data_IF_557878955345
#
_entry.id   IF_557878955345
#
_cell.length_a   1.000
_cell.length_b   1.000
_cell.length_c   1.000
_cell.angle_alpha   90.00
_cell.angle_beta   90.00
_cell.angle_gamma   90.00
#
_symmetry.space_group_name_H-M   'P 1'
#
loop_
_entity.id
_entity.type
_entity.pdbx_description
1 polymer ?
#
# COMPACT_ATOMS: atom_id res chain seq x y z
N UNK A 1 7.07 29.56 -67.85
CA UNK A 1 7.61 28.25 -68.11
C UNK A 1 8.72 27.54 -67.59
N UNK A 2 9.58 28.33 -68.11
CA UNK A 2 11.22 28.25 -68.23
C UNK A 2 11.50 27.76 -66.19
N UNK A 3 11.06 29.28 -65.79
CA UNK A 3 11.42 29.58 -64.68
C UNK A 3 10.45 28.38 -63.62
N UNK A 4 9.45 27.82 -63.98
CA UNK A 4 8.59 26.90 -63.11
C UNK A 4 9.35 25.70 -63.28
N UNK A 5 9.30 25.69 -64.36
CA UNK A 5 10.67 23.89 -64.94
C UNK A 5 11.85 23.72 -63.75
N UNK A 6 12.62 25.30 -64.04
CA UNK A 6 13.89 25.63 -63.06
C UNK A 6 13.39 25.28 -61.82
N UNK A 7 12.68 25.80 -60.90
CA UNK A 7 11.70 25.54 -59.58
C UNK A 7 11.86 23.84 -59.02
N UNK A 8 10.96 23.67 -60.25
CA UNK A 8 10.38 22.11 -60.10
C UNK A 8 11.76 21.03 -60.11
N UNK A 9 12.51 21.44 -61.00
CA UNK A 9 14.24 20.53 -60.62
C UNK A 9 14.90 21.25 -59.38
N UNK A 10 14.89 22.08 -58.88
CA UNK A 10 15.22 22.28 -57.23
C UNK A 10 14.81 21.28 -56.73
N UNK A 11 13.54 21.60 -56.76
CA UNK A 11 12.74 20.60 -55.54
C UNK A 11 12.94 19.16 -55.56
N UNK A 12 12.89 18.84 -56.70
CA UNK A 12 13.46 17.55 -57.00
C UNK A 12 14.71 17.06 -56.70
N UNK A 13 15.92 17.52 -57.02
CA UNK A 13 16.98 17.42 -56.45
C UNK A 13 17.28 17.92 -54.84
N UNK A 14 16.92 18.50 -54.69
CA UNK A 14 16.44 18.91 -52.84
C UNK A 14 16.12 17.60 -52.22
N UNK A 15 14.76 16.96 -52.75
CA UNK A 15 14.04 15.79 -52.09
C UNK A 15 14.95 14.41 -52.23
N UNK A 16 15.19 14.21 -53.01
CA UNK A 16 16.78 13.43 -53.61
C UNK A 16 17.91 13.46 -52.55
N UNK A 17 17.88 14.53 -52.63
CA UNK A 17 19.20 14.62 -51.53
C UNK A 17 18.98 14.24 -49.81
N UNK A 18 17.47 14.92 -49.33
CA UNK A 18 17.09 14.59 -48.44
C UNK A 18 17.07 12.94 -48.20
N UNK A 19 16.32 12.34 -49.41
CA UNK A 19 16.24 11.12 -49.21
C UNK A 19 17.44 9.95 -49.07
N UNK A 20 18.67 10.53 -49.88
CA UNK A 20 19.75 9.97 -49.32
C UNK A 20 20.45 10.18 -48.11
N UNK A 21 20.44 11.44 -47.70
CA UNK A 21 20.58 12.20 -46.03
C UNK A 21 20.18 11.09 -45.60
N UNK A 22 18.73 11.27 -45.26
CA UNK A 22 18.07 9.92 -44.78
C UNK A 22 18.22 8.62 -44.61
N UNK A 23 18.97 8.16 -45.56
CA UNK A 23 19.16 6.48 -46.11
C UNK A 23 20.32 6.56 -45.56
N UNK A 24 21.42 7.31 -45.62
CA UNK A 24 22.68 7.60 -44.88
C UNK A 24 22.25 7.72 -43.34
N UNK A 25 21.92 7.86 -42.86
CA UNK A 25 21.53 8.47 -41.66
C UNK A 25 20.79 7.31 -41.06
N UNK A 26 19.66 6.63 -41.71
CA UNK A 26 19.63 4.94 -40.62
C UNK A 26 20.62 3.95 -40.61
N UNK A 27 21.87 4.15 -41.44
CA UNK A 27 22.98 3.21 -41.30
C UNK A 27 23.33 3.80 -40.15
N UNK A 28 23.41 4.60 -39.35
CA UNK A 28 24.19 4.80 -38.01
C UNK A 28 22.76 4.96 -37.40
N UNK A 29 21.80 4.49 -37.42
CA UNK A 29 20.36 4.39 -36.51
C UNK A 29 20.42 3.87 -35.30
N UNK A 30 21.20 2.62 -35.55
CA UNK A 30 21.78 1.59 -33.94
C UNK A 30 22.61 2.23 -33.29
N UNK A 31 23.71 3.19 -33.59
CA UNK A 31 24.66 4.02 -32.66
C UNK A 31 23.77 5.52 -32.57
N UNK A 32 23.04 6.01 -33.03
CA UNK A 32 22.60 6.97 -32.78
C UNK A 32 21.34 6.83 -30.78
N UNK A 33 20.63 5.32 -31.36
CA UNK A 33 19.66 4.83 -30.32
C UNK A 33 20.37 4.28 -29.05
N UNK A 34 21.74 3.99 -29.15
CA UNK A 34 22.76 3.71 -28.16
C UNK A 34 23.49 4.56 -27.29
N UNK A 35 23.59 6.21 -28.37
CA UNK A 35 24.11 7.47 -27.40
C UNK A 35 22.47 8.03 -26.63
N UNK A 36 21.31 7.93 -27.40
CA UNK A 36 20.52 8.33 -26.71
C UNK A 36 19.78 7.77 -25.16
N UNK A 37 20.46 6.56 -25.47
CA UNK A 37 20.01 5.32 -24.39
C UNK A 37 21.22 6.11 -22.78
N UNK A 38 22.28 6.65 -23.84
CA UNK A 38 23.52 6.88 -22.43
C UNK A 38 23.12 7.84 -22.08
N UNK A 39 22.69 8.57 -22.94
CA UNK A 39 22.72 10.53 -22.21
C UNK A 39 20.88 10.04 -21.86
N UNK A 40 19.49 9.41 -21.91
CA UNK A 40 18.71 9.52 -21.00
C UNK A 40 19.22 8.65 -19.90
N UNK A 41 20.10 7.56 -19.60
CA UNK A 41 20.77 6.40 -17.81
C UNK A 41 21.44 8.11 -17.86
N UNK A 42 22.16 8.87 -18.20
CA UNK A 42 23.04 10.44 -17.65
C UNK A 42 21.80 11.29 -16.95
N UNK A 43 20.81 11.74 -17.49
CA UNK A 43 20.19 12.90 -16.90
C UNK A 43 19.35 12.16 -16.01
N UNK A 44 18.77 10.77 -16.08
CA UNK A 44 18.26 10.34 -14.98
C UNK A 44 18.57 10.14 -14.02
N UNK A 45 20.12 9.46 -13.96
CA UNK A 45 21.24 9.42 -12.58
C UNK A 45 21.18 11.30 -11.97
N UNK A 46 21.56 12.00 -12.86
CA UNK A 46 21.59 13.46 -12.77
C UNK A 46 20.81 13.65 -11.77
N UNK A 47 19.46 13.73 -12.15
CA UNK A 47 18.10 14.09 -11.58
C UNK A 47 18.03 13.36 -10.15
N UNK A 48 18.29 12.30 -10.28
CA UNK A 48 18.47 11.86 -8.89
C UNK A 48 19.52 12.17 -7.80
N UNK A 49 20.74 12.44 -8.39
CA UNK A 49 21.79 13.01 -7.62
C UNK A 49 21.72 14.50 -6.59
N UNK A 50 20.80 15.09 -8.00
CA UNK A 50 20.49 16.67 -7.36
C UNK A 50 19.14 16.36 -6.10
N UNK A 51 18.75 14.99 -5.85
CA UNK A 51 18.32 15.46 -4.80
C UNK A 51 18.93 15.51 -3.46
N UNK A 52 20.18 14.43 -3.64
CA UNK A 52 21.25 14.55 -2.46
C UNK A 52 21.41 16.44 -2.08
N UNK A 53 22.04 17.20 -3.20
CA UNK A 53 22.25 18.26 -2.68
C UNK A 53 21.11 19.32 -2.61
N UNK A 54 20.22 19.13 -3.30
CA UNK A 54 19.22 20.34 -2.86
C UNK A 54 17.92 20.10 -1.74
N UNK A 55 17.63 18.76 -1.59
CA UNK A 55 16.63 18.62 -0.96
C UNK A 55 17.32 17.15 0.37
N UNK A 56 18.64 17.43 0.81
CA UNK A 56 19.62 16.64 1.89
C UNK A 56 18.65 15.44 1.83
N UNK A 57 18.50 14.85 1.03
CA UNK A 57 17.57 13.15 0.76
C UNK A 57 19.64 12.70 0.78
N UNK A 58 19.44 11.30 1.37
CA UNK A 58 20.46 10.55 1.82
C UNK A 58 20.37 8.96 0.98
N UNK A 59 21.50 8.35 0.85
CA UNK A 59 21.44 7.44 -0.33
C UNK A 59 20.90 5.97 0.83
N UNK A 60 20.19 5.47 0.70
CA UNK A 60 19.68 4.48 1.80
C UNK A 60 20.93 3.05 1.80
N UNK A 61 20.78 2.49 2.60
CA UNK A 61 21.62 1.53 2.74
C UNK A 61 20.68 -0.04 2.22
N UNK A 62 21.31 -0.64 1.92
CA UNK A 62 20.90 -2.32 1.31
C UNK A 62 21.47 -2.86 2.03
N UNK A 63 20.29 -4.57 2.44
CA UNK A 63 20.90 -5.29 3.25
C UNK A 63 20.12 -6.47 2.95
N UNK A 64 20.46 -7.67 3.05
CA UNK A 64 19.88 -8.95 2.47
C UNK A 64 18.52 -9.27 3.47
N UNK A 65 18.58 -8.77 4.80
CA UNK A 65 17.62 -8.79 5.71
C UNK A 65 16.45 -8.73 5.38
N UNK A 66 14.96 -8.69 5.93
CA UNK A 66 13.72 -8.49 5.53
C UNK A 66 13.39 -7.08 6.53
N UNK A 67 13.71 -6.31 6.23
CA UNK A 67 13.96 -4.99 7.06
C UNK A 67 13.74 -3.76 6.90
N UNK A 68 13.25 -2.53 6.77
CA UNK A 68 13.14 -1.28 6.59
C UNK A 68 12.99 -0.26 8.04
N UNK A 69 14.36 0.02 7.75
CA UNK A 69 14.64 1.18 8.86
C UNK A 69 14.81 2.44 8.45
N UNK A 70 13.72 3.55 8.79
CA UNK A 70 14.06 4.71 8.28
C UNK A 70 14.15 5.70 9.50
N UNK A 71 14.86 6.62 9.33
CA UNK A 71 14.90 7.75 10.41
C UNK A 71 14.53 9.06 10.14
N UNK A 72 13.65 9.69 10.94
CA UNK A 72 13.20 10.73 10.37
C UNK A 72 12.61 10.82 8.92
N UNK A 73 12.05 10.16 8.29
CA UNK A 73 11.38 10.50 6.65
C UNK A 73 10.52 11.24 6.67
N UNK A 74 10.45 11.54 5.31
CA UNK A 74 8.97 12.46 5.05
C UNK A 74 8.31 12.31 3.60
N UNK A 75 7.54 13.21 3.93
CA UNK A 75 6.82 12.23 2.67
C UNK A 75 7.42 13.13 1.03
N UNK A 76 7.72 12.48 0.43
CA UNK A 76 9.04 13.44 -1.06
C UNK A 76 7.66 14.43 -1.69
N UNK A 77 6.51 14.16 -2.15
CA UNK A 77 5.56 15.23 -2.62
C UNK A 77 4.94 15.71 -2.10
N UNK A 78 5.03 16.18 -0.47
CA UNK A 78 4.69 17.60 0.01
C UNK A 78 5.53 18.09 0.40
N UNK A 79 7.11 17.67 0.36
CA UNK A 79 7.98 18.34 0.68
C UNK A 79 7.98 19.92 -0.15
N UNK A 80 7.08 19.72 -1.34
CA UNK A 80 7.26 20.81 -2.19
C UNK A 80 5.83 21.75 -2.38
N UNK A 81 5.30 21.41 -1.47
CA UNK A 81 3.98 21.90 -1.43
C UNK A 81 3.88 23.03 -0.19
N UNK A 82 3.36 23.92 -1.14
CA UNK A 82 3.06 25.43 -0.32
C UNK A 82 1.90 24.92 0.49
N UNK A 83 1.57 25.72 1.82
CA UNK A 83 0.63 26.09 2.74
C UNK A 83 -0.31 26.94 2.12
N UNK A 84 -2.14 27.20 2.54
CA UNK A 84 -2.69 28.03 1.99
C UNK A 84 -2.78 29.31 2.19
N UNK A 85 -1.17 29.77 2.84
CA UNK A 85 -0.24 30.97 3.21
C UNK A 85 0.31 31.22 2.20
N UNK A 86 0.70 30.41 1.42
CA UNK A 86 1.83 30.41 0.40
C UNK A 86 3.14 30.14 1.09
N UNK A 87 3.24 30.05 2.49
CA UNK A 87 4.71 29.28 3.12
C UNK A 87 4.76 27.97 2.89
N UNK A 88 5.88 27.36 3.10
CA UNK A 88 6.17 26.28 3.03
C UNK A 88 5.51 25.09 3.67
N UNK A 89 5.06 24.08 3.23
CA UNK A 89 4.72 22.87 4.59
C UNK A 89 5.20 22.69 5.45
N UNK A 90 4.76 22.77 6.68
CA UNK A 90 6.34 21.77 8.00
C UNK A 90 6.02 20.56 7.64
N UNK A 91 7.28 20.39 6.57
CA UNK A 91 7.35 18.70 6.76
C UNK A 91 7.62 17.82 8.02
N UNK A 92 6.86 16.96 8.09
CA UNK A 92 6.89 16.25 9.13
C UNK A 92 7.27 14.77 9.19
N UNK A 93 8.60 14.45 9.99
CA UNK A 93 9.41 13.71 10.49
C UNK A 93 9.24 12.74 10.96
N UNK A 94 9.02 11.67 10.47
CA UNK A 94 8.71 10.79 11.16
C UNK A 94 9.67 8.99 11.26
N UNK A 95 9.69 8.22 12.20
CA UNK A 95 10.74 7.11 12.69
C UNK A 95 9.28 5.90 11.44
N UNK A 96 10.62 4.88 11.42
CA UNK A 96 9.56 3.59 10.63
C UNK A 96 10.93 2.66 11.26
N UNK A 97 9.98 1.57 11.98
CA UNK A 97 10.85 0.00 12.24
C UNK A 97 9.97 -0.84 11.80
N UNK A 98 10.48 -1.84 10.96
CA UNK A 98 9.88 -2.92 10.59
C UNK A 98 10.38 -4.51 10.31
N UNK A 99 10.68 -5.17 11.24
CA UNK A 99 11.68 -6.46 10.83
C UNK A 99 10.78 -7.64 11.53
N UNK A 100 11.86 -8.56 11.11
CA UNK A 100 10.82 -9.81 11.38
C UNK A 100 10.55 -10.30 12.57
N UNK A 101 11.30 -9.70 13.62
CA UNK A 101 10.68 -9.89 15.12
C UNK A 101 9.37 -8.62 14.92
N UNK A 102 9.36 -7.68 14.38
CA UNK A 102 8.21 -6.45 14.32
C UNK A 102 8.03 -6.53 13.72
N UNK A 103 7.05 -7.05 12.58
CA UNK A 103 6.49 -7.04 11.38
C UNK A 103 5.30 -6.54 10.93
N UNK A 104 4.79 -6.08 11.90
CA UNK A 104 3.51 -5.31 11.49
C UNK A 104 3.33 -4.07 12.72
N UNK A 105 3.19 -2.69 12.39
CA UNK A 105 2.86 -1.40 12.77
C UNK A 105 1.27 -1.81 12.47
N UNK A 106 0.73 -1.75 13.85
CA UNK A 106 -0.96 -1.24 13.72
C UNK A 106 -0.90 -0.23 14.22
N UNK A 107 -1.30 0.83 13.30
CA UNK A 107 -1.64 2.25 13.61
C UNK A 107 -2.64 2.80 13.56
N UNK A 108 -2.94 3.75 15.13
CA UNK A 108 -4.64 4.17 15.44
C UNK A 108 -4.32 5.60 15.60
N UNK A 109 -5.24 6.24 14.97
CA UNK A 109 -5.70 7.65 15.19
C UNK A 109 -7.16 8.41 14.69
N UNK A 110 -7.16 9.62 15.20
CA UNK A 110 -8.28 9.90 14.21
C UNK A 110 -8.74 9.68 12.58
N UNK A 111 -9.58 9.85 12.05
CA UNK A 111 -9.32 11.05 10.38
C UNK A 111 -8.82 11.75 10.28
N UNK A 112 -8.16 12.10 9.48
CA UNK A 112 -7.30 12.94 8.34
C UNK A 112 -6.18 13.51 9.75
N UNK A 113 -5.82 12.59 10.92
CA UNK A 113 -4.23 12.62 11.41
C UNK A 113 -3.43 12.37 10.82
N UNK A 114 -3.33 11.94 9.36
CA UNK A 114 -2.03 11.63 8.37
C UNK A 114 -1.81 10.54 8.54
N UNK A 115 -2.69 9.20 9.14
CA UNK A 115 -2.35 8.02 8.79
C UNK A 115 -1.85 6.92 7.60
N UNK A 116 -2.90 7.57 6.21
CA UNK A 116 -2.61 6.85 4.98
C UNK A 116 -1.26 8.00 4.68
N UNK A 117 -1.17 9.12 5.06
CA UNK A 117 -0.11 9.45 4.52
C UNK A 117 1.55 8.99 5.02
N UNK A 118 1.28 9.18 6.46
CA UNK A 118 2.37 8.45 6.56
C UNK A 118 2.90 6.63 6.46
N UNK A 119 2.08 6.04 5.90
CA UNK A 119 1.80 4.73 5.32
C UNK A 119 2.21 4.84 3.73
N UNK A 120 1.68 6.16 3.38
CA UNK A 120 2.18 6.01 1.59
C UNK A 120 4.05 6.94 1.76
N UNK A 121 4.10 7.54 2.80
CA UNK A 121 5.59 7.88 2.61
C UNK A 121 6.59 6.79 2.61
N UNK A 122 6.12 5.96 3.79
CA UNK A 122 7.52 4.52 3.45
C UNK A 122 7.29 3.79 2.50
N UNK A 123 5.83 3.39 1.68
CA UNK A 123 6.22 2.91 0.85
C UNK A 123 7.22 3.87 -0.44
N UNK A 124 6.65 5.15 -0.66
CA UNK A 124 7.22 6.10 -1.70
C UNK A 124 8.89 5.94 -1.20
N UNK A 125 9.59 6.08 -0.19
CA UNK A 125 10.68 5.94 0.31
C UNK A 125 11.15 4.65 -0.12
N UNK A 126 10.49 3.27 0.31
CA UNK A 126 11.14 2.05 -0.49
C UNK A 126 11.37 1.68 -1.78
N UNK A 127 10.10 2.50 -2.49
CA UNK A 127 10.14 2.53 -3.73
C UNK A 127 11.47 3.13 -4.45
N UNK A 128 11.80 4.46 -3.47
CA UNK A 128 12.79 5.40 -4.03
C UNK A 128 14.15 4.38 -4.22
N UNK A 129 13.86 3.84 -3.13
CA UNK A 129 15.43 2.96 -2.35
C UNK A 129 15.75 1.82 -3.76
N UNK A 130 14.83 1.12 -3.37
CA UNK A 130 14.74 -0.09 -4.92
C UNK A 130 15.22 0.65 -6.29
N UNK A 131 14.86 1.88 -6.82
CA UNK A 131 14.76 2.28 -8.03
C UNK A 131 16.39 3.13 -8.19
N UNK A 132 17.34 2.79 -7.11
CA UNK A 132 18.82 3.09 -6.45
C UNK A 132 18.76 4.95 -6.78
N UNK A 133 17.64 5.31 -6.05
CA UNK A 133 17.33 6.41 -5.79
C UNK A 133 17.92 7.31 -4.66
N UNK A 134 18.30 8.30 -4.18
CA UNK A 134 18.70 8.51 -2.36
C UNK A 134 17.05 8.96 -2.30
N UNK A 135 16.77 9.37 -0.82
CA UNK A 135 15.71 8.82 -0.05
C UNK A 135 15.30 10.20 0.91
N UNK A 136 14.03 10.82 1.17
CA UNK A 136 13.83 12.16 2.03
C UNK A 136 14.11 11.25 3.44
N UNK A 137 14.90 11.34 4.03
CA UNK A 137 15.04 10.32 5.80
C UNK A 137 16.28 10.74 6.13
N UNK A 138 16.41 11.24 7.40
CA UNK A 138 18.11 11.48 7.73
C UNK A 138 18.97 10.23 8.02
N UNK A 139 18.11 8.52 7.90
CA UNK A 139 18.66 7.36 7.63
C UNK A 139 17.91 6.60 7.05
N UNK A 140 18.49 6.23 6.59
CA UNK A 140 17.31 4.71 5.92
C UNK A 140 18.31 3.04 5.54
N UNK A 141 17.26 2.26 5.86
CA UNK A 141 18.19 0.76 5.44
C UNK A 141 16.75 -0.01 5.08
N UNK A 142 16.55 0.00 3.73
CA UNK A 142 15.65 -1.01 3.03
C UNK A 142 16.34 -2.23 2.82
N UNK A 143 15.53 -3.20 3.18
CA UNK A 143 16.43 -4.63 3.10
C UNK A 143 16.01 -5.19 2.05
N UNK A 144 15.50 -6.67 1.77
CA UNK A 144 14.99 -7.34 0.95
C UNK A 144 13.78 -7.59 0.85
N UNK A 145 13.33 -6.40 0.27
CA UNK A 145 11.96 -5.94 -0.22
C UNK A 145 11.99 -6.02 -1.99
N UNK A 146 10.54 -6.64 -2.47
CA UNK A 146 10.75 -6.88 -4.09
C UNK A 146 9.36 -6.13 -4.66
N UNK A 147 8.56 -6.28 -3.72
CA UNK A 147 6.57 -5.80 -3.93
C UNK A 147 5.86 -5.33 -2.62
N UNK A 148 5.62 -4.31 -3.36
CA UNK A 148 4.68 -3.41 -2.72
C UNK A 148 3.15 -3.30 -2.49
N UNK A 149 2.46 -3.87 -1.63
CA UNK A 149 1.00 -4.06 -2.08
C UNK A 149 0.42 -2.90 -1.17
N UNK A 150 -0.97 -2.67 -1.47
CA UNK A 150 -1.61 -1.12 -1.18
C UNK A 150 -2.97 -1.51 -0.95
N UNK A 151 -3.68 -1.75 0.48
CA UNK A 151 -5.16 -1.32 0.06
C UNK A 151 -5.44 -0.37 0.70
N UNK A 152 -5.46 1.06 -0.05
CA UNK A 152 -5.81 2.18 0.65
C UNK A 152 -7.19 2.36 0.18
N UNK A 153 -7.97 3.08 0.21
CA UNK A 153 -9.71 2.99 -0.30
C UNK A 153 -9.20 4.57 -1.27
N UNK A 154 -9.46 3.97 -2.34
CA UNK A 154 -9.86 5.02 -3.86
C UNK A 154 -10.93 5.50 -3.75
N UNK A 155 -11.43 6.66 -4.19
CA UNK A 155 -12.71 7.25 -4.32
C UNK A 155 -13.53 6.07 -4.91
N UNK A 156 -14.87 5.85 -4.92
CA UNK A 156 -15.85 5.21 -5.28
C UNK A 156 -16.20 4.85 -6.94
N UNK A 157 -15.69 3.57 -7.35
CA UNK A 157 -16.10 2.57 -8.36
C UNK A 157 -17.24 2.39 -8.46
N UNK A 158 -18.54 3.91 -8.41
CA UNK A 158 -19.39 3.96 -8.35
C UNK A 158 -20.47 3.00 -10.14
N UNK A 159 -19.44 3.18 -10.84
CA UNK A 159 -19.81 2.71 -12.30
C UNK A 159 -19.72 1.11 -12.50
N UNK A 160 -19.42 0.44 -11.51
CA UNK A 160 -19.04 -1.43 -12.08
C UNK A 160 -19.97 -2.17 -11.58
N UNK A 161 -20.95 -1.66 -10.73
CA UNK A 161 -22.33 -2.64 -10.07
C UNK A 161 -22.08 -3.57 -9.13
N UNK A 162 -20.45 -3.11 -8.53
CA UNK A 162 -19.66 -4.16 -7.35
C UNK A 162 -20.28 -3.68 -6.32
N UNK A 163 -20.10 -4.09 -4.75
CA UNK A 163 -20.54 -3.56 -3.56
C UNK A 163 -19.20 -3.39 -3.07
N UNK A 164 -18.66 -2.16 -2.52
CA UNK A 164 -17.55 -1.28 -2.28
C UNK A 164 -16.72 -2.25 -1.69
N UNK A 165 -17.27 -2.94 -0.90
CA UNK A 165 -17.21 -4.05 0.36
C UNK A 165 -16.76 -4.92 -0.64
N UNK A 166 -17.37 -5.85 -1.60
CA UNK A 166 -17.18 -6.78 -2.44
C UNK A 166 -15.64 -6.67 -2.95
N UNK A 167 -15.40 -5.61 -3.81
CA UNK A 167 -14.04 -4.47 -4.56
C UNK A 167 -12.73 -4.57 -3.32
N UNK A 168 -13.32 -4.44 -2.32
CA UNK A 168 -12.29 -4.14 -1.24
C UNK A 168 -12.03 -5.72 -0.27
N UNK A 169 -12.60 -6.93 -0.52
CA UNK A 169 -12.71 -8.19 0.33
C UNK A 169 -11.79 -8.38 -1.02
N UNK A 170 -11.90 -8.74 -2.61
CA UNK A 170 -10.98 -9.11 -3.37
C UNK A 170 -9.84 -8.48 -3.88
N UNK A 171 -9.40 -7.07 -3.55
CA UNK A 171 -8.04 -6.58 -3.34
C UNK A 171 -7.45 -7.39 -1.86
N UNK A 172 -8.13 -7.32 -0.89
CA UNK A 172 -7.46 -7.70 0.43
C UNK A 172 -6.78 -9.55 0.02
N UNK A 173 -7.98 -10.15 -0.56
CA UNK A 173 -7.41 -11.42 -0.51
C UNK A 173 -6.49 -11.84 -1.59
N UNK A 174 -6.28 -10.58 -2.95
CA UNK A 174 -5.25 -11.31 -3.75
C UNK A 174 -3.93 -10.50 -3.01
N UNK A 175 -4.25 -9.68 -2.34
CA UNK A 175 -2.69 -9.32 -1.10
C UNK A 175 -2.27 -10.78 -0.35
N UNK A 176 -3.30 -11.08 0.24
CA UNK A 176 -3.61 -12.41 0.90
C UNK A 176 -2.57 -13.20 0.70
N UNK A 177 -2.89 -13.74 -0.90
CA UNK A 177 -2.68 -15.13 -1.80
C UNK A 177 -0.84 -15.09 -2.58
N UNK A 178 -0.48 -13.51 -2.49
CA UNK A 178 0.80 -13.07 -3.23
C UNK A 178 1.39 -12.87 -2.36
N UNK A 179 1.60 -12.12 -1.07
CA UNK A 179 2.60 -11.29 -0.24
C UNK A 179 3.26 -12.31 0.14
N UNK A 180 4.65 -12.20 0.44
CA UNK A 180 5.13 -13.03 0.88
C UNK A 180 6.36 -12.25 1.97
N UNK A 181 7.42 -12.80 3.06
CA UNK A 181 8.12 -12.32 3.79
C UNK A 181 8.83 -10.92 3.22
N UNK A 182 9.14 -11.01 1.60
CA UNK A 182 9.46 -9.84 1.04
C UNK A 182 8.64 -8.77 0.58
N UNK A 183 7.81 -8.62 1.20
CA UNK A 183 6.56 -8.12 0.56
C UNK A 183 6.25 -6.57 1.83
N UNK A 184 6.12 -5.34 1.38
CA UNK A 184 5.52 -4.45 1.96
C UNK A 184 4.14 -4.21 2.00
N UNK A 185 3.07 -4.53 3.04
CA UNK A 185 1.82 -4.50 2.70
C UNK A 185 1.14 -3.11 3.82
N UNK A 186 0.61 -2.10 2.85
CA UNK A 186 -0.14 -1.18 3.26
C UNK A 186 -1.83 -1.50 3.41
N UNK A 187 -2.58 -1.31 4.65
CA UNK A 187 -4.12 -1.86 4.47
C UNK A 187 -4.85 -0.27 5.48
N UNK A 188 -5.57 0.55 4.96
CA UNK A 188 -5.94 0.92 5.46
C UNK A 188 -7.53 1.08 5.73
N UNK A 189 -7.74 0.89 6.55
CA UNK A 189 -9.16 0.88 7.59
C UNK A 189 -9.91 -0.16 6.54
N UNK A 190 -9.70 -1.74 6.89
CA UNK A 190 -9.97 -2.50 6.25
C UNK A 190 -11.55 -2.95 7.24
N UNK A 191 -12.89 -3.50 6.61
CA UNK A 191 -13.42 -3.99 7.19
C UNK A 191 -14.67 -2.83 7.52
N UNK A 192 -14.76 -1.29 6.97
CA UNK A 192 -15.70 -0.54 6.93
C UNK A 192 -17.01 -1.01 6.40
N UNK A 193 -16.98 -1.35 5.36
CA UNK A 193 -18.40 -1.91 4.62
C UNK A 193 -19.35 -2.57 5.00
N UNK A 194 -19.07 -2.86 6.60
CA UNK A 194 -20.25 -4.33 6.83
C UNK A 194 -20.14 -4.11 8.48
N UNK A 195 -20.97 -5.07 8.51
CA UNK A 195 -20.94 -5.30 10.05
C UNK A 195 -19.92 -4.78 10.65
N UNK A 196 -19.87 -4.13 12.32
CA UNK A 196 -18.90 -4.06 12.91
C UNK A 196 -18.10 -5.35 13.53
N UNK A 197 -18.96 -6.26 13.81
CA UNK A 197 -18.78 -7.38 14.18
C UNK A 197 -17.72 -8.28 13.37
N UNK A 198 -18.55 -8.72 12.20
CA UNK A 198 -17.60 -9.61 11.03
C UNK A 198 -16.36 -8.13 10.88
N UNK A 199 -16.63 -6.78 10.43
CA UNK A 199 -15.27 -6.20 10.08
C UNK A 199 -14.74 -6.31 11.13
N UNK A 200 -14.29 -6.09 12.26
CA UNK A 200 -13.70 -6.53 13.12
C UNK A 200 -12.86 -8.23 13.00
N UNK A 201 -13.32 -9.01 12.74
CA UNK A 201 -13.24 -10.44 12.96
C UNK A 201 -12.30 -10.47 11.42
N UNK A 202 -12.52 -9.81 10.30
CA UNK A 202 -11.92 -9.72 9.47
C UNK A 202 -10.96 -9.03 9.66
N UNK A 203 -10.25 -8.04 10.17
CA UNK A 203 -9.42 -7.13 10.28
C UNK A 203 -8.28 -7.52 10.87
N UNK A 204 -8.94 -8.14 11.91
CA UNK A 204 -8.35 -9.19 12.57
C UNK A 204 -7.91 -10.04 12.32
N UNK A 205 -8.10 -11.56 11.64
CA UNK A 205 -7.52 -12.37 11.30
C UNK A 205 -6.56 -11.72 9.79
N UNK A 206 -6.68 -10.66 9.45
CA UNK A 206 -6.56 -10.47 8.12
C UNK A 206 -4.57 -9.81 8.78
N UNK A 207 -4.89 -9.39 9.43
CA UNK A 207 -3.75 -8.86 10.26
C UNK A 207 -2.88 -9.92 10.62
N UNK A 208 -3.51 -11.21 11.35
CA UNK A 208 -2.60 -12.37 11.76
C UNK A 208 -2.28 -13.11 10.54
N UNK A 209 -2.78 -13.31 9.40
CA UNK A 209 -2.30 -14.01 8.02
C UNK A 209 -1.00 -13.09 7.76
N UNK A 210 -1.00 -11.95 7.83
CA UNK A 210 -0.07 -11.24 6.80
C UNK A 210 1.01 -11.10 7.91
N UNK A 211 0.71 -11.66 9.26
CA UNK A 211 2.10 -11.38 10.02
C UNK A 211 2.72 -12.48 10.15
N UNK A 212 1.86 -13.54 10.73
CA UNK A 212 1.90 -15.50 11.02
C UNK A 212 2.53 -16.27 9.82
N UNK A 213 1.87 -16.02 8.96
CA UNK A 213 1.69 -16.95 7.21
C UNK A 213 2.97 -16.04 6.26
N UNK A 214 1.84 -14.68 5.54
CA UNK A 214 2.81 -13.97 5.09
C UNK A 214 4.19 -13.57 5.36
N UNK A 215 4.35 -13.43 6.62
CA UNK A 215 5.49 -12.65 7.11
C UNK A 215 5.66 -11.39 6.74
N UNK A 216 4.84 -10.88 6.11
CA UNK A 216 4.83 -9.16 5.02
C UNK A 216 5.19 -8.16 6.24
N UNK A 217 6.55 -6.97 5.85
CA UNK A 217 6.17 -6.77 6.90
C UNK A 217 4.59 -5.26 6.46
N UNK A 218 4.24 -4.93 7.37
CA UNK A 218 3.05 -4.42 7.36
C UNK A 218 2.73 -2.80 7.65
N UNK A 219 2.16 -1.86 7.02
CA UNK A 219 1.79 -1.03 7.95
C UNK A 219 -0.03 -1.10 7.72
N UNK A 220 -0.64 -1.38 9.20
CA UNK A 220 -2.00 -1.55 9.36
C UNK A 220 -2.52 -0.43 9.95
N UNK A 221 -3.28 0.59 9.66
CA UNK A 221 -4.52 1.29 9.95
C UNK A 221 -5.74 1.26 10.10
N UNK A 222 -6.19 0.90 11.34
CA UNK A 222 -7.65 0.78 11.66
C UNK A 222 -8.17 1.79 12.28
N UNK A 223 -9.77 1.79 12.44
CA UNK A 223 -10.30 2.53 13.53
C UNK A 223 -11.08 1.67 14.96
N UNK A 224 -10.82 0.13 14.80
CA UNK A 224 -11.47 -0.76 15.47
C UNK A 224 -9.90 -0.69 16.35
N UNK A 225 -10.47 0.19 17.67
CA UNK A 225 -9.54 -0.07 18.83
C UNK A 225 -9.28 -1.23 19.64
N UNK A 226 -10.22 -2.24 19.53
CA UNK A 226 -9.78 -3.44 19.43
C UNK A 226 -8.37 -4.23 19.10
N UNK A 227 -8.66 -3.94 17.98
CA UNK A 227 -7.47 -4.36 17.60
C UNK A 227 -6.28 -4.39 18.17
N UNK A 228 -6.26 -2.81 18.96
CA UNK A 228 -4.84 -2.81 19.79
C UNK A 228 -4.27 -3.76 20.86
N UNK A 229 -5.46 -4.61 21.01
CA UNK A 229 -5.08 -5.76 21.91
C UNK A 229 -3.78 -6.89 21.02
N UNK A 230 -4.07 -6.87 20.04
CA UNK A 230 -3.39 -7.67 18.45
C UNK A 230 -1.80 -8.26 19.23
N UNK A 231 -1.03 -7.32 19.88
CA UNK A 231 0.46 -7.31 20.70
C UNK A 231 0.29 -7.92 21.82
N UNK A 232 -0.81 -8.36 22.36
CA UNK A 232 -0.61 -9.23 23.47
C UNK A 232 -0.65 -10.74 23.25
N UNK A 233 -1.34 -10.85 21.82
CA UNK A 233 -1.56 -12.19 21.19
C UNK A 233 -0.32 -12.55 20.55
N UNK A 234 0.04 -11.45 19.70
CA UNK A 234 1.17 -11.86 18.46
C UNK A 234 2.11 -10.52 18.93
N UNK A 235 3.56 -11.43 19.26
CA UNK A 235 4.58 -10.17 19.73
C UNK A 235 5.14 -9.54 17.98
N UNK A 236 5.02 -9.96 17.23
CA UNK A 236 5.52 -9.64 16.26
C UNK A 236 4.76 -8.62 15.30
N UNK A 237 3.36 -7.60 16.04
CA UNK A 237 2.51 -6.41 16.04
C UNK A 237 3.09 -5.49 16.76
N UNK A 238 3.19 -3.91 16.70
CA UNK A 238 3.48 -3.06 18.04
C UNK A 238 2.29 -2.29 17.67
N UNK A 239 1.57 -1.80 18.57
CA UNK A 239 0.82 -0.60 18.19
C UNK A 239 1.87 0.64 18.41
N UNK A 240 1.21 1.30 16.97
CA UNK A 240 1.25 2.77 17.15
C UNK A 240 0.20 3.80 16.93
N UNK A 241 0.37 5.04 17.66
CA UNK A 241 -0.54 6.10 17.61
C UNK A 241 -0.31 7.12 16.85
N UNK A 242 -1.05 8.57 16.31
CA UNK A 242 -0.03 9.95 16.11
C UNK A 242 -1.03 10.65 16.44
N UNK A 243 -0.03 11.50 17.41
CA UNK A 243 -0.01 12.37 18.36
C UNK A 243 -1.01 13.53 18.28
N UNK A 244 -1.90 13.70 19.62
CA UNK A 244 -2.72 14.32 19.30
C UNK A 244 -2.66 15.44 20.81
N UNK A 245 -2.90 16.45 20.64
CA UNK A 245 -2.76 17.70 21.82
C UNK A 245 -4.60 18.10 21.70
N UNK A 246 -5.03 17.99 22.63
CA UNK A 246 -6.40 19.15 23.04
C UNK A 246 -5.89 20.43 23.71
N UNK A 247 -6.22 21.43 23.25
CA UNK A 247 -6.19 22.87 23.41
C UNK A 247 -7.03 23.97 23.29
N UNK A 248 -7.72 24.30 24.27
CA UNK A 248 -9.20 25.51 24.40
C UNK A 248 -10.27 24.62 23.39
N UNK A 249 -10.79 23.31 24.09
CA UNK A 249 -11.69 22.56 23.25
C UNK A 249 -11.41 22.34 21.89
N UNK A 250 -10.12 22.48 21.36
CA UNK A 250 -9.73 22.25 19.93
C UNK A 250 -8.41 21.14 19.68
N UNK A 251 -8.54 20.25 19.15
CA UNK A 251 -7.84 18.96 18.66
C UNK A 251 -7.12 19.67 17.98
N UNK A 252 -5.46 19.58 18.03
CA UNK A 252 -3.96 19.88 17.27
C UNK A 252 -3.74 18.22 16.60
N UNK A 253 -3.92 18.21 15.49
CA UNK A 253 -2.90 17.06 14.79
C UNK A 253 -1.27 17.11 15.21
N UNK A 254 -0.79 16.38 15.70
CA UNK A 254 0.78 16.84 15.87
C UNK A 254 1.25 16.24 14.28
N UNK A 255 0.64 15.57 13.58
CA UNK A 255 1.34 14.02 12.75
C UNK A 255 2.49 13.47 13.18
N UNK A 256 2.78 13.56 14.72
CA UNK A 256 3.97 12.54 14.54
C UNK A 256 3.46 11.36 15.37
N UNK A 257 4.32 9.92 15.20
CA UNK A 257 3.95 8.93 15.13
C UNK A 257 4.69 8.44 16.51
N UNK A 258 3.66 7.88 17.20
CA UNK A 258 4.47 7.48 19.21
C UNK A 258 4.05 6.12 19.47
N UNK A 259 4.88 5.45 19.70
CA UNK A 259 4.71 3.96 19.85
C UNK A 259 3.94 3.75 21.38
N UNK A 260 2.79 2.54 20.80
CA UNK A 260 1.51 2.78 22.29
C UNK A 260 0.34 2.64 21.39
N UNK A 261 -0.83 2.14 22.07
CA UNK A 261 -2.09 2.19 21.81
C UNK A 261 -2.75 3.93 21.98
N UNK A 262 -3.05 4.51 21.13
CA UNK A 262 -4.02 5.43 21.68
C UNK A 262 -4.94 5.38 23.01
N UNK A 263 -5.38 6.17 23.94
CA UNK A 263 -6.28 6.26 25.05
C UNK A 263 -7.11 6.34 24.78
N UNK A 264 -7.77 7.12 23.54
CA UNK A 264 -9.35 7.57 23.60
C UNK A 264 -9.63 7.63 22.02
N UNK A 265 -10.71 7.47 21.45
CA UNK A 265 -11.87 7.93 20.73
C UNK A 265 -11.53 9.06 20.46
N UNK A 266 -11.39 9.89 19.43
CA UNK A 266 -11.64 11.54 19.57
C UNK A 266 -12.96 11.72 18.69
N UNK A 267 -13.80 10.59 18.34
CA UNK A 267 -14.96 10.45 17.14
C UNK A 267 -15.86 12.02 17.42
N UNK A 268 -16.35 11.79 18.94
CA UNK A 268 -17.44 12.92 19.25
C UNK A 268 -16.78 14.04 18.93
N UNK A 269 -14.97 14.37 19.28
CA UNK A 269 -14.45 15.47 19.51
C UNK A 269 -14.50 16.39 18.05
N UNK A 270 -13.97 15.88 17.50
CA UNK A 270 -14.02 15.88 15.94
C UNK A 270 -15.38 16.10 14.99
N UNK A 271 -16.82 15.75 15.44
CA UNK A 271 -17.72 16.06 15.40
C UNK A 271 -18.12 17.59 15.67
N UNK A 272 -17.76 17.80 17.14
CA UNK A 272 -18.03 19.23 17.99
C UNK A 272 -17.20 20.45 17.26
N UNK A 273 -15.75 19.61 16.85
CA UNK A 273 -15.16 20.50 15.70
C UNK A 273 -15.72 20.87 14.37
N UNK A 274 -16.47 20.35 13.56
CA UNK A 274 -17.29 20.30 12.68
C UNK A 274 -18.67 20.86 12.54
N UNK A 275 -18.57 21.40 13.67
CA UNK A 275 -20.29 22.51 14.35
C UNK A 275 -21.20 21.86 14.99
N UNK A 276 -21.41 20.40 15.40
CA UNK A 276 -22.50 19.70 15.20
C UNK A 276 -22.76 20.51 16.97
N UNK A 277 -23.99 20.14 17.17
CA UNK A 277 -24.82 20.88 18.35
C UNK A 277 -24.00 20.61 19.85
N UNK A 278 -23.83 20.98 20.64
CA UNK A 278 -23.84 20.68 22.17
C UNK A 278 -24.50 19.51 22.56
N UNK A 279 -26.02 19.85 22.01
CA UNK A 279 -26.65 19.15 22.91
C UNK A 279 -26.56 17.24 22.20
N UNK A 280 -26.90 17.73 21.06
CA UNK A 280 -26.36 16.14 20.13
C UNK A 280 -24.99 15.90 20.48
N UNK A 281 -24.05 16.21 20.96
CA UNK A 281 -22.81 15.54 21.24
C UNK A 281 -22.78 15.00 23.25
N UNK A 282 -23.42 16.21 23.56
CA UNK A 282 -23.78 15.63 25.09
C UNK A 282 -24.64 14.38 24.90
N UNK A 283 -25.57 14.03 24.23
CA UNK A 283 -26.85 12.55 24.00
C UNK A 283 -25.53 11.76 23.56
N UNK A 284 -24.76 12.09 22.11
CA UNK A 284 -23.77 10.97 21.86
C UNK A 284 -22.77 10.48 22.98
N UNK A 285 -22.21 11.27 24.06
CA UNK A 285 -21.22 10.79 25.09
C UNK A 285 -22.49 9.86 25.74
N UNK A 286 -23.73 10.45 25.85
CA UNK A 286 -24.32 8.98 27.14
C UNK A 286 -24.46 8.08 26.58
N UNK A 287 -25.21 7.87 25.09
CA UNK A 287 -24.84 6.75 24.54
C UNK A 287 -23.70 5.75 24.36
N UNK A 288 -22.63 6.18 23.93
CA UNK A 288 -21.25 5.75 24.47
C UNK A 288 -21.27 5.25 25.62
N UNK A 289 -21.21 5.96 26.67
CA UNK A 289 -21.13 5.53 28.37
C UNK A 289 -21.75 4.14 28.65
N UNK A 290 -23.52 4.18 27.83
CA UNK A 290 -24.27 3.13 27.85
C UNK A 290 -23.64 1.54 27.75
N UNK A 291 -23.02 1.54 26.36
CA UNK A 291 -22.58 0.85 25.65
C UNK A 291 -21.24 0.21 26.11
N UNK A 292 -20.51 1.17 26.91
CA UNK A 292 -19.40 0.35 27.60
C UNK A 292 -19.65 -0.48 28.68
N UNK A 293 -20.75 -0.01 29.62
CA UNK A 293 -21.52 -0.89 30.29
C UNK A 293 -22.26 -2.38 30.24
N UNK A 294 -22.66 -2.47 28.60
CA UNK A 294 -22.89 -3.90 27.75
C UNK A 294 -21.90 -4.76 27.72
N UNK A 295 -20.86 -3.83 27.45
CA UNK A 295 -19.35 -4.69 27.05
C UNK A 295 -18.20 -4.96 27.62
N UNK A 296 -18.40 -4.81 28.93
CA UNK A 296 -17.02 -4.89 30.07
C UNK A 296 -17.31 -5.91 30.78
N UNK A 297 -17.78 -7.35 30.54
CA UNK A 297 -16.64 -8.23 31.34
C UNK A 297 -16.79 -9.85 30.80
N UNK A 298 -17.53 -10.71 30.23
CA UNK A 298 -17.40 -11.66 29.21
C UNK A 298 -17.40 -12.29 28.31
N UNK A 299 -17.49 -10.93 26.81
CA UNK A 299 -17.16 -11.64 25.80
C UNK A 299 -15.99 -11.15 25.07
N UNK A 300 -15.07 -10.62 25.51
CA UNK A 300 -13.90 -10.70 24.74
C UNK A 300 -13.04 -11.79 25.53
N UNK A 301 -13.32 -13.04 25.65
CA UNK A 301 -12.53 -14.33 25.96
C UNK A 301 -12.63 -14.96 24.27
N UNK A 302 -11.40 -14.41 23.35
CA UNK A 302 -10.93 -15.06 21.94
C UNK A 302 -10.57 -16.40 22.65
N UNK A 303 -11.45 -17.03 22.80
CA UNK A 303 -11.14 -18.72 22.70
C UNK A 303 -9.78 -18.74 21.45
N UNK A 304 -8.84 -19.20 21.96
CA UNK A 304 -8.33 -20.20 20.40
C UNK A 304 -9.22 -20.31 19.38
N UNK A 305 -8.99 -19.91 18.46
CA UNK A 305 -9.56 -20.49 17.43
C UNK A 305 -9.73 -21.78 17.51
N UNK A 306 -10.59 -22.69 17.42
CA UNK A 306 -10.65 -24.05 17.03
C UNK A 306 -10.35 -23.92 15.41
N UNK A 307 -9.60 -24.25 15.39
CA UNK A 307 -8.87 -25.03 13.97
C UNK A 307 -9.95 -25.75 13.95
N UNK A 308 -11.45 -25.45 13.41
CA UNK A 308 -12.17 -26.09 12.18
C UNK A 308 -10.68 -26.05 10.98
N UNK A 309 -10.11 -27.07 10.71
CA UNK A 309 -9.23 -27.13 9.16
C UNK A 309 -10.98 -27.19 8.40
N UNK A 310 -11.15 -25.99 7.57
CA UNK A 310 -12.27 -26.09 6.49
C UNK A 310 -11.17 -27.38 5.84
N UNK A 311 -11.50 -28.09 5.91
CA UNK A 311 -11.63 -29.70 4.72
C UNK A 311 -12.61 -28.97 3.60
N UNK A 312 -11.76 -28.21 2.14
CA UNK A 312 -12.48 -27.59 1.10
C UNK A 312 -12.80 -29.53 0.70
N UNK A 313 -14.10 -30.27 1.09
CA UNK A 313 -14.21 -31.60 0.19
C UNK A 313 -14.17 -31.17 -1.05
N UNK A 314 -13.11 -31.58 -2.04
CA UNK A 314 -13.11 -31.40 -2.91
C UNK A 314 -13.00 -33.11 -3.65
N UNK A 315 -14.51 -33.06 -3.88
CA UNK A 315 -15.05 -34.82 -4.30
C UNK A 315 -14.54 -35.10 -5.44
N UNK A 316 -13.41 -34.22 -5.65
CA UNK A 316 -12.28 -34.67 -7.26
C UNK A 316 -11.01 -35.03 -6.76
N UNK A 317 -10.06 -34.93 -4.93
CA UNK A 317 -9.11 -34.98 -5.08
C UNK A 317 -8.55 -36.72 -4.79
N UNK A 318 -10.07 -37.77 -4.38
CA UNK A 318 -9.13 -38.75 -4.69
C UNK A 318 -9.22 -39.23 -6.31
N UNK A 319 -9.94 -39.13 -6.69
CA UNK A 319 -9.90 -39.08 -8.44
C UNK A 319 -8.74 -38.70 -8.74
N UNK A 320 -8.27 -37.36 -8.38
CA UNK A 320 -7.09 -36.78 -8.99
C UNK A 320 -5.57 -37.58 -8.42
N UNK A 321 -5.68 -38.04 -7.07
CA UNK A 321 -4.44 -38.62 -6.85
C UNK A 321 -4.25 -40.31 -7.18
N UNK A 322 -5.38 -40.95 -7.64
CA UNK A 322 -5.25 -41.71 -7.82
C UNK A 322 -5.12 -42.17 -9.77
N UNK A 323 -4.83 -40.82 -10.32
CA UNK A 323 -4.58 -41.14 -11.76
C UNK A 323 -3.27 -40.87 -12.23
N UNK A 324 -3.06 -41.85 -12.54
CA UNK A 324 -1.34 -42.03 -13.22
C UNK A 324 -1.44 -41.41 -14.49
N UNK A 325 -0.88 -40.50 -14.29
CA UNK A 325 -0.65 -39.18 -15.46
C UNK A 325 0.37 -39.87 -16.68
N UNK A 326 1.20 -40.64 -16.72
CA UNK A 326 2.17 -41.43 -17.47
C UNK A 326 1.72 -42.52 -18.02
N UNK A 327 0.21 -43.20 -17.91
CA UNK A 327 -0.20 -44.54 -18.50
C UNK A 327 -1.60 -43.73 -19.21
N UNK A 328 -1.75 -42.24 -19.23
CA UNK A 328 -3.26 -41.89 -20.26
C UNK A 328 -2.81 -41.37 -21.36
N UNK A 329 -3.76 -41.63 -22.34
CA UNK A 329 -3.65 -41.25 -23.33
C UNK A 329 -4.22 -39.79 -23.78
N UNK A 330 -3.55 -38.56 -24.50
CA UNK A 330 -3.97 -37.51 -24.41
C UNK A 330 -5.42 -37.49 -24.83
N UNK A 331 -6.07 -38.12 -25.42
CA UNK A 331 -7.86 -38.47 -25.35
C UNK A 331 -8.54 -38.33 -23.93
N UNK A 332 -8.01 -39.50 -23.51
CA UNK A 332 -8.55 -39.64 -21.95
C UNK A 332 -7.96 -38.99 -20.96
N UNK A 333 -7.23 -38.27 -21.41
CA UNK A 333 -7.12 -37.36 -20.48
C UNK A 333 -7.66 -36.03 -20.60
N UNK A 334 -8.11 -35.28 -21.81
CA UNK A 334 -9.85 -34.35 -22.19
C UNK A 334 -10.58 -35.18 -21.45
N UNK A 335 -11.15 -36.28 -21.80
CA UNK A 335 -12.16 -36.58 -21.34
C UNK A 335 -12.52 -36.69 -19.54
N UNK A 336 -11.81 -36.74 -19.24
CA UNK A 336 -11.47 -36.65 -17.60
C UNK A 336 -11.56 -35.43 -16.80
N UNK A 337 -10.40 -34.30 -17.75
CA UNK A 337 -10.60 -32.91 -17.43
C UNK A 337 -12.21 -32.04 -17.97
N UNK A 338 -12.92 -32.45 -18.95
CA UNK A 338 -14.43 -32.66 -19.43
C UNK A 338 -15.11 -32.45 -17.93
N UNK A 339 -14.76 -34.14 -17.21
CA UNK A 339 -15.94 -34.49 -16.52
C UNK A 339 -15.59 -33.91 -15.52
N UNK A 340 -14.46 -33.50 -14.67
CA UNK A 340 -14.11 -32.42 -14.09
C UNK A 340 -15.03 -30.93 -13.98
N UNK A 341 -14.99 -30.61 -15.25
CA UNK A 341 -15.60 -29.42 -15.47
C UNK A 341 -16.35 -28.98 -14.97
N UNK A 342 -17.16 -30.30 -15.78
CA UNK A 342 -18.88 -30.29 -15.91
C UNK A 342 -19.42 -30.53 -14.72
N UNK A 343 -18.57 -31.58 -13.41
CA UNK A 343 -19.00 -31.43 -12.00
C UNK A 343 -18.38 -30.44 -10.94
N UNK A 344 -17.98 -29.00 -11.68
CA UNK A 344 -17.24 -28.12 -10.94
C UNK A 344 -18.26 -26.85 -11.22
N UNK A 345 -19.00 -26.64 -12.38
CA UNK A 345 -20.49 -26.39 -12.80
C UNK A 345 -21.76 -26.93 -12.31
N UNK A 346 -22.00 -27.55 -11.49
CA UNK A 346 -22.89 -27.71 -10.79
C UNK A 346 -22.60 -27.51 -9.48
#
# INVERSE_FOLDING_TARGET
EKLIFITSEIDRLERLLFSELCEDLITYSAFVFKVSEHIATFDALLALARKVTQYNWVLPKNNSQNEIKIEKGWHPVLEQMDDKSGEPQKILKNDTTLTQETNMMLITGPNMSGKSTYMRQVALIVILAKIGSPVPATSATVGKINSVFTRIGSADDLFGGRSTFMVEMTETAKILNVADENSLVLIDEIGRGTSTADGLSLAWSIAEELTVSNKALSLFSTHYFELTNLPKYKKTISNFHIETIEQDDKIIFLYKLKKGSASKSFGLKVAKLAGISQLVIDKAFAYQNQKNTFFTSEQLAFHKPQTKEFQINYDFQKELSDLKIDEITPVKALLILQKLKESYSK
#
